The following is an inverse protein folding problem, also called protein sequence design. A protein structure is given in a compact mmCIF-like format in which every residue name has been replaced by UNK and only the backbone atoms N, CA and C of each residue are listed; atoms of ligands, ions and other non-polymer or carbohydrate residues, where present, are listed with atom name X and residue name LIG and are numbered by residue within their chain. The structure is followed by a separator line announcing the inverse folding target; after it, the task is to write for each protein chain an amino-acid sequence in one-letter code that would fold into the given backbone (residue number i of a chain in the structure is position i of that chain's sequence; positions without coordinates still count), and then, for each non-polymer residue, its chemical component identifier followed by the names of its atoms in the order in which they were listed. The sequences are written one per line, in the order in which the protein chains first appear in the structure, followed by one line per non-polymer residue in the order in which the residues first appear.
data_IF_188434868221
#
_entry.id   IF_188434868221
#
_cell.length_a   1.000
_cell.length_b   1.000
_cell.length_c   1.000
_cell.angle_alpha   90.00
_cell.angle_beta   90.00
_cell.angle_gamma   90.00
#
_symmetry.space_group_name_H-M   'P 1'
#
loop_
_entity.id
_entity.type
_entity.pdbx_description
1 polymer ?
#
# COMPACT_ATOMS: atom_id res chain seq x y z
N UNK A 1 -18.67 -19.38 -15.35
CA UNK A 1 -18.76 -19.35 -13.68
C UNK A 1 -20.10 -19.49 -13.46
N UNK A 2 -20.43 -20.75 -13.01
CA UNK A 2 -21.97 -21.33 -12.06
C UNK A 2 -21.67 -20.94 -10.88
N UNK A 3 -23.07 -20.77 -10.23
CA UNK A 3 -23.63 -20.06 -9.60
C UNK A 3 -23.33 -20.98 -7.94
N UNK A 4 -22.66 -22.39 -8.20
CA UNK A 4 -21.88 -23.14 -7.12
C UNK A 4 -21.01 -22.61 -6.53
N UNK A 5 -19.45 -21.96 -7.19
CA UNK A 5 -19.17 -21.18 -6.11
C UNK A 5 -19.19 -20.46 -5.38
N UNK A 6 -20.32 -19.33 -5.74
CA UNK A 6 -21.07 -18.43 -4.54
C UNK A 6 -21.49 -19.65 -3.33
N UNK A 7 -22.10 -20.32 -3.54
CA UNK A 7 -22.32 -21.04 -2.22
C UNK A 7 -21.58 -21.37 -1.06
N UNK A 8 -20.70 -21.68 -1.68
CA UNK A 8 -19.26 -22.05 -0.98
C UNK A 8 -18.56 -20.83 0.46
N UNK A 9 -18.86 -19.69 0.04
CA UNK A 9 -18.56 -18.49 0.96
C UNK A 9 -19.17 -18.27 2.07
N UNK A 10 -20.50 -18.55 1.78
CA UNK A 10 -21.56 -18.78 3.41
C UNK A 10 -21.58 -19.93 4.16
N UNK A 11 -21.07 -20.87 3.62
CA UNK A 11 -20.88 -22.00 4.24
C UNK A 11 -19.78 -22.54 5.22
N UNK A 12 -18.62 -21.68 4.57
CA UNK A 12 -17.48 -21.81 5.18
C UNK A 12 -17.25 -21.00 6.36
N UNK A 13 -17.68 -19.88 6.67
CA UNK A 13 -17.94 -19.28 7.95
C UNK A 13 -18.61 -19.96 9.18
N UNK A 14 -19.32 -21.13 9.11
CA UNK A 14 -20.15 -21.71 10.02
C UNK A 14 -19.07 -23.20 10.56
N UNK A 15 -18.52 -22.93 9.84
CA UNK A 15 -17.57 -24.41 10.03
C UNK A 15 -16.09 -24.38 9.97
N UNK A 16 -15.68 -23.50 11.08
CA UNK A 16 -14.38 -23.30 11.43
C UNK A 16 -13.95 -24.18 12.26
N UNK A 17 -12.66 -25.29 12.73
CA UNK A 17 -12.06 -25.74 13.57
C UNK A 17 -11.38 -25.00 14.45
N UNK A 18 -11.50 -25.27 15.93
CA UNK A 18 -10.79 -24.73 16.96
C UNK A 18 -9.88 -24.30 16.88
N UNK A 19 -9.04 -24.99 16.06
CA UNK A 19 -7.16 -24.39 15.93
C UNK A 19 -6.37 -24.47 14.48
N UNK A 20 -5.80 -23.65 14.31
CA UNK A 20 -5.10 -23.87 13.25
C UNK A 20 -5.05 -22.50 11.61
N UNK A 21 -6.03 -22.63 11.67
CA UNK A 21 -6.47 -22.60 10.06
C UNK A 21 -6.70 -20.72 10.10
N UNK A 22 -6.58 -19.78 11.25
CA UNK A 22 -6.55 -18.39 10.82
C UNK A 22 -5.66 -17.84 9.74
N UNK A 23 -4.18 -18.14 9.70
CA UNK A 23 -3.78 -17.85 8.81
C UNK A 23 -4.19 -17.94 7.29
N UNK A 24 -5.26 -19.21 6.86
CA UNK A 24 -5.69 -19.64 5.72
C UNK A 24 -7.01 -18.51 5.73
N UNK A 25 -7.97 -18.26 6.76
CA UNK A 25 -8.73 -17.57 6.54
C UNK A 25 -8.61 -16.35 6.17
N UNK A 26 -7.03 -15.69 7.23
CA UNK A 26 -6.91 -14.53 7.02
C UNK A 26 -6.45 -14.30 5.12
N UNK A 27 -5.67 -15.11 4.54
CA UNK A 27 -5.51 -15.47 3.11
C UNK A 27 -6.67 -15.23 2.10
N UNK A 28 -8.01 -16.31 2.51
CA UNK A 28 -8.64 -16.24 1.98
C UNK A 28 -9.90 -14.81 1.60
N UNK A 29 -9.48 -13.88 3.20
CA UNK A 29 -10.20 -12.98 3.33
C UNK A 29 -9.69 -11.65 3.45
N UNK A 30 -8.32 -11.35 3.33
CA UNK A 30 -7.46 -10.56 2.66
C UNK A 30 -7.71 -9.99 1.21
N UNK A 31 -7.97 -9.22 1.21
CA UNK A 31 -7.72 -8.38 -0.19
C UNK A 31 -6.31 -8.12 -0.97
N UNK A 32 -6.65 -8.06 -1.94
CA UNK A 32 -5.50 -7.63 -2.90
C UNK A 32 -4.39 -6.62 -2.47
N UNK A 33 -3.48 -6.35 -1.31
CA UNK A 33 -2.46 -5.87 -0.93
C UNK A 33 -1.29 -5.61 -1.53
N UNK A 34 -0.90 -4.35 -1.72
CA UNK A 34 0.29 -3.88 -3.06
C UNK A 34 0.68 -3.01 -2.16
N UNK A 35 2.34 -2.98 -2.55
CA UNK A 35 2.88 -1.79 -1.85
C UNK A 35 3.93 -1.46 -3.18
N UNK A 36 3.99 0.54 -2.97
CA UNK A 36 4.78 0.48 -3.90
C UNK A 36 5.81 1.61 -3.42
N UNK A 37 6.76 1.14 -3.84
CA UNK A 37 8.07 2.08 -2.91
C UNK A 37 9.23 2.86 -4.03
N UNK A 38 8.99 4.26 -3.50
CA UNK A 38 9.72 5.32 -4.23
C UNK A 38 10.78 5.79 -3.64
N UNK A 39 11.54 4.54 -3.34
CA UNK A 39 13.24 4.79 -3.11
C UNK A 39 14.02 4.55 -4.38
N UNK A 40 14.84 5.64 -4.82
CA UNK A 40 15.64 5.17 -5.43
C UNK A 40 16.88 3.94 -5.23
N UNK A 41 17.18 3.59 -3.90
CA UNK A 41 17.82 2.50 -3.70
C UNK A 41 16.98 1.24 -3.60
N UNK A 42 16.87 0.19 -4.52
CA UNK A 42 16.59 -0.76 -4.10
C UNK A 42 16.61 -1.72 -3.16
N UNK A 43 15.32 -2.49 -2.30
CA UNK A 43 15.21 -3.58 -1.42
C UNK A 43 16.08 -2.23 0.10
N UNK A 44 15.17 -0.89 -0.30
CA UNK A 44 15.47 -0.06 0.93
C UNK A 44 14.69 -0.57 2.02
N UNK A 45 15.21 0.53 3.13
CA UNK A 45 14.44 0.34 4.63
C UNK A 45 12.88 1.11 4.48
N UNK A 46 12.76 1.67 3.13
CA UNK A 46 11.46 2.29 3.05
C UNK A 46 10.33 1.01 2.76
N UNK A 47 11.37 0.11 1.85
CA UNK A 47 10.56 -1.14 1.20
C UNK A 47 10.13 -2.14 2.45
N UNK A 48 11.20 -2.09 3.46
CA UNK A 48 10.98 -3.08 4.68
C UNK A 48 9.94 -2.14 5.53
N UNK A 49 9.77 -0.90 6.08
CA UNK A 49 9.18 -0.65 6.58
C UNK A 49 8.22 -0.19 6.20
N UNK A 50 7.62 -0.68 4.35
CA UNK A 50 6.34 -0.43 3.84
C UNK A 50 5.70 -2.09 3.76
N UNK A 51 6.51 -3.14 3.70
CA UNK A 51 6.05 -4.22 3.64
C UNK A 51 5.58 -5.16 5.47
N UNK A 52 6.28 -4.35 6.35
CA UNK A 52 5.51 -4.45 7.40
C UNK A 52 4.71 -3.49 7.89
N UNK A 53 4.11 -2.66 7.65
CA UNK A 53 3.17 -1.51 7.54
C UNK A 53 2.00 -2.53 6.66
N UNK A 54 2.24 -2.75 5.64
CA UNK A 54 1.15 -3.85 5.15
C UNK A 54 0.20 -4.86 5.67
N UNK A 55 1.21 -5.84 6.43
CA UNK A 55 1.45 -7.05 6.79
C UNK A 55 0.63 -6.50 8.29
N UNK A 56 0.99 -5.99 9.13
CA UNK A 56 0.59 -5.49 10.04
C UNK A 56 -1.03 -5.15 10.52
N UNK A 57 -1.13 -4.20 9.20
CA UNK A 57 -2.46 -3.33 8.67
C UNK A 57 -3.43 -4.50 8.12
N UNK A 58 -3.57 -5.78 7.38
CA UNK A 58 -3.89 -6.60 6.91
C UNK A 58 -3.60 -8.31 7.46
N UNK A 59 -3.09 -8.50 7.79
CA UNK A 59 -2.54 -9.21 9.11
C UNK A 59 -1.88 -10.46 7.65
N UNK A 60 -1.46 -10.14 6.53
CA UNK A 60 -0.99 -11.32 5.11
C UNK A 60 -0.14 -10.09 5.14
N UNK A 61 1.05 -10.97 4.54
CA UNK A 61 2.22 -10.03 3.93
C UNK A 61 1.66 -9.37 2.26
N UNK A 62 1.56 -8.48 1.82
CA UNK A 62 1.35 -7.74 0.80
C UNK A 62 1.86 -8.70 -0.43
N UNK A 63 0.98 -9.08 -1.35
CA UNK A 63 0.65 -9.70 -2.65
C UNK A 63 1.77 -9.26 -4.05
N UNK A 64 1.80 -7.78 -4.00
CA UNK A 64 3.14 -7.47 -4.90
C UNK A 64 3.36 -6.52 -4.19
N UNK A 65 4.84 -6.37 -4.40
CA UNK A 65 5.44 -4.70 -3.78
C UNK A 65 6.42 -4.86 -5.38
N UNK A 66 6.09 -3.36 -5.37
CA UNK A 66 6.68 -2.40 -6.66
C UNK A 66 7.98 -1.97 -6.28
N UNK A 67 9.30 -1.66 -6.43
CA UNK A 67 10.25 -0.97 -6.09
C UNK A 67 10.21 -0.29 -7.74
N UNK A 68 10.17 1.51 -7.29
CA UNK A 68 9.46 2.05 -8.41
C UNK A 68 11.28 1.73 -9.66
N UNK A 69 12.35 2.23 -8.77
CA UNK A 69 13.48 2.10 -8.88
C UNK A 69 13.60 0.93 -10.42
N UNK A 70 13.11 -0.39 -10.73
CA UNK A 70 13.47 -1.29 -11.37
C UNK A 70 12.61 -1.11 -12.55
N UNK A 71 11.48 0.00 -12.60
CA UNK A 71 11.03 0.00 -13.71
C UNK A 71 11.78 1.23 -14.76
N UNK A 72 13.01 1.56 -13.72
CA UNK A 72 14.09 2.35 -15.36
C UNK A 72 13.63 3.76 -15.86
N UNK A 73 13.83 3.38 -16.88
CA UNK A 73 14.18 4.59 -17.87
C UNK A 73 12.50 4.81 -19.04
N UNK A 74 11.40 3.53 -18.37
CA UNK A 74 10.46 3.12 -18.89
C UNK A 74 9.66 4.54 -18.06
N UNK A 75 9.93 5.03 -17.11
CA UNK A 75 9.50 5.89 -15.70
C UNK A 75 9.58 7.48 -16.90
N UNK A 76 10.28 7.49 -17.79
CA UNK A 76 10.80 8.87 -18.12
C UNK A 76 9.67 9.37 -19.41
N UNK A 77 9.05 8.09 -20.29
CA UNK A 77 8.22 8.00 -21.24
C UNK A 77 6.71 7.56 -20.82
N UNK A 78 5.84 7.60 -22.10
CA UNK A 78 4.72 7.05 -22.09
C UNK A 78 4.37 5.71 -22.45
N UNK A 79 4.13 4.72 -22.31
CA UNK A 79 3.95 3.51 -23.33
C UNK A 79 4.41 2.41 -22.94
N UNK A 80 5.31 2.57 -21.88
CA UNK A 80 6.50 1.53 -21.69
C UNK A 80 5.54 -0.01 -20.39
N UNK A 81 5.89 -0.88 -21.40
CA UNK A 81 4.88 -2.42 -20.84
C UNK A 81 5.26 -2.74 -19.59
N UNK A 82 6.02 -2.56 -18.87
CA UNK A 82 6.68 -2.91 -17.27
C UNK A 82 6.17 -1.66 -16.65
N UNK A 83 6.15 -0.84 -17.01
CA UNK A 83 5.11 0.62 -16.16
C UNK A 83 3.38 0.25 -16.28
N UNK A 84 3.48 -0.20 -17.59
CA UNK A 84 2.11 -0.45 -17.98
C UNK A 84 1.14 -1.71 -16.88
N UNK A 85 2.36 -2.43 -16.49
CA UNK A 85 1.75 -4.02 -15.31
C UNK A 85 1.79 -3.67 -14.32
N UNK A 86 3.11 -2.61 -14.09
CA UNK A 86 2.78 -1.69 -12.25
C UNK A 86 1.65 -1.17 -12.25
N UNK A 87 1.04 -0.45 -13.34
CA UNK A 87 -0.50 0.20 -13.13
C UNK A 87 -1.08 -0.62 -12.98
N UNK A 88 -1.56 -1.75 -13.78
CA UNK A 88 -2.12 -2.79 -13.83
C UNK A 88 -2.87 -3.33 -12.41
N UNK A 89 -1.30 -3.91 -11.99
CA UNK A 89 -1.26 -4.70 -10.16
C UNK A 89 -1.66 -3.27 -9.14
N UNK A 90 -1.61 -1.99 -9.23
CA UNK A 90 -1.93 -0.96 -8.51
C UNK A 90 -3.33 -0.51 -8.80
N UNK A 91 -3.47 -0.86 -9.88
CA UNK A 91 -5.34 -0.43 -10.20
C UNK A 91 -6.12 -1.30 -9.40
N UNK A 92 -5.47 -2.64 -9.50
CA UNK A 92 -6.19 -4.19 -8.95
C UNK A 92 -6.48 -3.94 -7.73
N UNK A 93 -5.93 -3.27 -6.90
CA UNK A 93 -5.61 -3.48 -5.79
C UNK A 93 -6.24 -2.87 -4.64
N UNK A 94 -6.46 -3.88 -3.52
CA UNK A 94 -7.95 -3.72 -2.55
C UNK A 94 -7.55 -2.32 -1.70
N UNK A 95 -6.16 -2.76 -1.17
CA UNK A 95 -5.25 -2.05 -0.58
C UNK A 95 -3.96 -1.41 -1.14
N UNK A 96 -3.38 -0.47 -0.91
CA UNK A 96 -2.46 0.38 -1.38
C UNK A 96 -1.69 1.22 -0.08
N UNK A 97 -0.72 0.06 -0.33
CA UNK A 97 0.32 1.30 0.61
C UNK A 97 1.89 1.91 -0.80
N UNK A 98 1.78 3.21 0.04
CA UNK A 98 2.44 4.09 -1.36
C UNK A 98 3.56 4.81 -0.05
N UNK A 99 4.71 4.24 -0.29
CA UNK A 99 5.61 4.53 0.38
C UNK A 99 7.21 5.21 0.27
N UNK A 100 7.78 6.64 0.98
CA UNK A 100 9.12 7.67 0.49
C UNK A 100 9.72 7.59 1.56
N UNK A 101 10.81 7.45 1.02
CA UNK A 101 11.75 8.54 2.04
C UNK A 101 11.71 9.78 1.61
N UNK A 102 12.00 10.70 2.71
CA UNK A 102 12.10 12.06 2.68
C UNK A 102 13.22 12.47 2.36
N UNK A 103 13.01 12.71 0.89
CA UNK A 103 13.70 13.81 0.42
C UNK A 103 13.72 15.15 -0.22
N UNK A 104 14.68 16.08 0.99
CA UNK A 104 14.30 17.66 1.09
C UNK A 104 12.58 17.86 1.18
N UNK A 105 12.16 17.38 2.34
CA UNK A 105 11.26 17.64 2.91
C UNK A 105 9.97 17.22 2.48
N UNK A 106 9.97 16.34 1.37
CA UNK A 106 8.20 15.48 0.34
C UNK A 106 9.36 14.59 -0.42
N UNK A 107 8.35 13.35 -0.67
CA UNK A 107 8.49 12.24 -1.58
C UNK A 107 9.71 12.59 -2.61
N UNK A 108 9.69 11.51 -2.89
CA UNK A 108 11.05 11.08 -4.33
C UNK A 108 10.59 11.87 -5.51
N UNK A 109 11.06 12.51 -6.47
CA UNK A 109 11.18 12.84 -7.88
C UNK A 109 10.60 11.17 -8.46
N UNK A 110 11.50 10.31 -8.02
CA UNK A 110 11.21 8.67 -8.91
C UNK A 110 9.79 8.07 -8.51
N UNK A 111 9.27 8.60 -7.26
CA UNK A 111 7.97 8.37 -6.87
C UNK A 111 6.87 9.18 -8.04
N UNK A 112 7.47 10.12 -7.86
CA UNK A 112 6.39 11.16 -8.84
C UNK A 112 6.32 10.91 -10.19
N UNK A 113 7.53 10.11 -10.73
CA UNK A 113 7.57 10.05 -12.43
C UNK A 113 6.57 8.57 -12.22
N UNK A 114 6.74 7.69 -11.30
CA UNK A 114 5.64 6.66 -11.52
C UNK A 114 4.20 7.21 -11.04
N UNK A 115 3.82 8.21 -10.38
CA UNK A 115 2.55 8.46 -9.89
C UNK A 115 1.76 9.25 -11.55
N UNK A 116 2.65 10.14 -11.64
CA UNK A 116 2.23 11.15 -13.37
C UNK A 116 2.04 9.84 -14.47
N UNK A 117 2.21 8.56 -14.09
CA UNK A 117 1.40 7.70 -15.38
C UNK A 117 -0.14 7.06 -14.90
N UNK A 118 -0.57 7.63 -13.54
CA UNK A 118 -2.12 7.56 -13.89
C UNK A 118 -2.91 9.06 -14.33
N UNK A 119 -3.58 8.58 -14.84
CA UNK A 119 -4.98 9.54 -14.94
C UNK A 119 -5.70 10.14 -13.65
N UNK A 120 -6.51 10.89 -13.77
CA UNK A 120 -7.58 11.08 -12.89
C UNK A 120 -8.74 10.57 -12.39
N UNK A 121 -8.82 9.88 -11.39
CA UNK A 121 -9.67 8.71 -10.98
C UNK A 121 -9.29 7.38 -11.25
N UNK A 122 -8.41 7.03 -11.86
CA UNK A 122 -7.81 5.35 -12.06
C UNK A 122 -7.70 5.00 -10.75
N UNK A 123 -7.19 5.57 -9.81
CA UNK A 123 -7.22 4.65 -8.30
C UNK A 123 -8.96 4.91 -7.30
N UNK A 124 -9.53 4.98 -8.26
CA UNK A 124 -11.07 5.31 -7.52
C UNK A 124 -11.01 4.47 -7.05
N UNK A 125 -11.74 2.88 -6.56
CA UNK A 125 -11.88 1.45 -5.82
C UNK A 125 -10.67 1.17 -5.04
N UNK A 126 -9.33 1.93 -5.04
CA UNK A 126 -8.05 1.49 -4.31
C UNK A 126 -8.23 2.39 -2.96
N UNK A 127 -8.58 1.81 -1.82
CA UNK A 127 -7.85 2.21 -0.64
C UNK A 127 -6.77 2.38 -0.70
N UNK A 128 -5.70 3.61 -0.14
CA UNK A 128 -4.45 4.32 0.09
C UNK A 128 -4.01 4.48 1.22
N UNK A 129 -2.95 4.20 1.46
CA UNK A 129 -2.44 4.72 2.85
C UNK A 129 -1.04 5.11 2.33
N UNK A 130 -0.91 6.42 3.02
CA UNK A 130 0.43 7.08 2.57
C UNK A 130 1.54 7.16 3.58
N UNK A 131 2.78 6.48 3.31
CA UNK A 131 3.73 6.10 4.50
C UNK A 131 5.37 6.91 3.32
N UNK A 132 5.50 8.09 4.96
CA UNK A 132 7.26 8.23 4.24
C UNK A 132 8.26 8.02 5.62
N UNK A 133 9.39 7.84 5.22
CA UNK A 133 10.51 7.70 6.06
C UNK A 133 11.20 8.71 6.45
N UNK A 134 11.70 8.79 7.57
CA UNK A 134 12.56 9.90 7.27
C UNK A 134 13.85 10.39 8.91
N UNK A 135 14.78 10.62 8.75
CA UNK A 135 15.55 10.85 10.04
C UNK A 135 15.62 11.75 11.00
N UNK A 136 14.21 12.47 10.74
CA UNK A 136 13.61 12.99 11.93
C UNK A 136 12.07 13.32 12.12
N UNK A 137 11.52 13.81 13.01
CA UNK A 137 10.21 14.06 13.21
C UNK A 137 10.30 16.16 12.18
N UNK A 138 11.29 16.52 12.18
CA UNK A 138 10.88 17.84 11.33
C UNK A 138 10.21 17.80 10.21
N UNK A 139 10.05 16.76 9.64
CA UNK A 139 8.90 17.03 8.07
C UNK A 139 7.77 15.84 8.38
N UNK A 140 7.50 15.51 9.78
CA UNK A 140 6.65 14.63 10.31
C UNK A 140 5.02 14.64 9.21
N UNK A 141 4.75 15.87 8.82
CA UNK A 141 3.48 16.27 8.34
C UNK A 141 3.82 16.02 6.75
N UNK A 142 5.35 15.72 6.10
CA UNK A 142 5.24 15.55 4.94
C UNK A 142 4.28 14.95 3.87
N UNK A 143 4.02 13.51 4.41
CA UNK A 143 3.18 12.34 3.43
C UNK A 143 1.96 13.10 3.87
N UNK A 144 0.99 13.81 4.24
CA UNK A 144 0.10 14.48 4.79
C UNK A 144 0.11 15.62 3.55
N UNK A 145 1.10 16.36 3.79
CA UNK A 145 0.98 17.74 2.71
C UNK A 145 1.02 17.74 1.60
N UNK A 146 2.43 16.61 0.90
CA UNK A 146 2.61 16.17 -0.52
C UNK A 146 2.52 14.92 -0.62
N UNK A 147 2.57 14.11 -0.26
CA UNK A 147 1.88 12.91 -0.88
C UNK A 147 0.53 12.34 -1.43
N UNK A 148 0.22 12.61 0.07
CA UNK A 148 -1.64 12.88 -0.08
C UNK A 148 -2.29 13.51 -1.06
N UNK A 149 -1.93 14.57 -1.38
CA UNK A 149 -2.47 14.78 -2.50
C UNK A 149 -2.85 14.81 -3.54
N UNK A 150 -1.31 13.87 -3.84
CA UNK A 150 -1.35 13.43 -5.59
C UNK A 150 -2.20 12.04 -5.37
N UNK A 151 -2.09 12.05 -4.55
CA UNK A 151 -2.94 10.66 -4.22
C UNK A 151 -4.12 10.39 -4.09
N UNK A 152 -4.68 11.32 -3.72
CA UNK A 152 -6.34 11.66 -4.48
C UNK A 152 -6.70 12.71 -5.67
N UNK A 153 -5.75 13.15 -6.05
CA UNK A 153 -5.72 14.01 -7.59
C UNK A 153 -5.86 12.77 -8.32
N UNK A 154 -5.19 11.81 -8.02
CA UNK A 154 -5.33 10.43 -9.16
C UNK A 154 -6.56 9.36 -8.88
N UNK A 155 -7.28 9.75 -7.26
CA UNK A 155 -8.44 8.92 -7.47
C UNK A 155 -8.39 8.34 -5.80
N UNK A 156 -7.77 8.31 -5.59
CA UNK A 156 -6.93 7.03 -4.37
C UNK A 156 -8.21 7.40 -3.12
N UNK A 157 -9.15 6.79 -2.76
CA UNK A 157 -9.32 6.97 -1.49
C UNK A 157 -8.57 6.96 -0.43
N UNK A 158 -8.31 8.20 0.77
CA UNK A 158 -7.07 8.10 1.31
C UNK A 158 -7.84 8.37 3.04
N UNK A 159 -8.21 7.10 3.65
CA UNK A 159 -9.53 7.12 4.79
C UNK A 159 -8.34 7.89 6.10
N UNK A 160 -7.45 6.98 5.85
CA UNK A 160 -6.57 7.19 6.84
C UNK A 160 -5.60 8.17 7.11
N UNK A 161 -5.13 8.97 8.02
CA UNK A 161 -3.97 9.75 8.62
C UNK A 161 -3.13 9.29 7.38
N UNK A 162 -2.10 10.03 7.19
CA UNK A 162 -1.21 9.95 6.84
C UNK A 162 0.01 9.18 7.55
N UNK A 163 0.92 8.33 7.33
CA UNK A 163 2.19 7.58 8.62
C UNK A 163 3.50 8.40 8.32
N UNK A 164 3.68 8.80 9.06
CA UNK A 164 5.28 9.29 9.36
C UNK A 164 6.55 8.62 10.55
N UNK A 165 7.17 7.27 10.16
CA UNK A 165 8.08 7.08 10.34
C UNK A 165 9.65 7.17 10.83
N UNK A 166 10.38 7.16 11.49
CA UNK A 166 11.48 7.45 11.51
C UNK A 166 11.88 6.58 11.21
N UNK A 167 13.28 6.42 9.81
CA UNK A 167 13.76 5.34 9.10
C UNK A 167 15.22 4.32 10.72
N UNK A 168 14.95 4.82 11.49
CA UNK A 168 15.69 4.40 12.93
C UNK A 168 15.05 3.39 13.40
N UNK A 169 13.76 3.16 13.78
CA UNK A 169 13.25 2.79 14.96
C UNK A 169 11.91 2.33 13.84
N UNK A 170 11.56 2.15 12.82
CA UNK A 170 10.00 1.92 12.47
C UNK A 170 9.63 0.72 12.81
N UNK A 171 10.35 -0.70 13.38
CA UNK A 171 10.21 -1.89 13.80
C UNK A 171 9.32 -1.92 14.85
N UNK A 172 9.74 -0.47 15.91
CA UNK A 172 9.28 -0.88 16.99
C UNK A 172 8.50 0.54 17.12
N UNK A 173 8.06 1.48 16.74
CA UNK A 173 6.95 2.46 16.51
C UNK A 173 6.12 2.83 17.46
N UNK A 174 5.86 3.32 18.34
CA UNK A 174 4.71 3.81 19.04
C UNK A 174 3.41 4.44 17.94
N UNK A 175 3.72 4.78 16.78
CA UNK A 175 3.45 5.56 16.04
C UNK A 175 2.81 4.95 15.03
N UNK A 176 3.47 3.77 14.84
CA UNK A 176 2.81 2.54 13.69
C UNK A 176 1.78 1.83 14.93
N UNK A 177 1.95 2.06 16.01
CA UNK A 177 0.60 1.18 16.33
C UNK A 177 -0.69 1.63 16.92
N UNK A 178 -0.04 3.18 16.96
CA UNK A 178 -1.11 4.04 17.27
C UNK A 178 -2.07 4.26 16.27
N UNK A 179 -1.41 4.68 14.56
CA UNK A 179 -1.92 5.03 13.80
C UNK A 179 -2.83 3.51 13.12
N UNK A 180 -2.20 2.53 13.33
CA UNK A 180 -2.96 0.64 13.55
C UNK A 180 -3.90 0.83 13.50
N UNK A 181 -4.58 1.22 15.05
CA UNK A 181 -5.53 1.45 15.52
C UNK A 181 -7.04 2.07 14.89
N UNK A 182 -6.19 3.12 13.93
CA UNK A 182 -7.22 3.70 13.39
C UNK A 182 -7.33 3.14 11.96
N UNK A 183 -6.08 3.02 11.52
CA UNK A 183 -6.24 2.53 9.70
C UNK A 183 -6.76 1.46 9.56
N UNK A 184 -7.00 0.27 10.27
CA UNK A 184 -7.67 -0.95 10.33
C UNK A 184 -8.81 -0.96 10.00
N UNK A 185 -9.73 0.05 10.50
CA UNK A 185 -10.85 0.52 10.17
C UNK A 185 -11.15 0.26 8.95
N UNK A 186 -10.65 0.80 8.05
CA UNK A 186 -10.24 1.36 6.59
C UNK A 186 -9.79 0.15 5.57
N UNK A 187 -9.53 -0.77 6.15
CA UNK A 187 -9.01 -2.03 5.28
C UNK A 187 -10.41 -3.06 4.76
N UNK A 188 -10.27 -2.92 3.31
CA UNK A 188 -11.71 -3.92 2.35
C UNK A 188 -11.45 -4.86 3.11
N UNK A 189 -13.20 -5.06 3.42
CA UNK A 189 -13.31 -6.57 3.64
C UNK A 189 -13.38 -7.23 1.98
N UNK A 190 -12.70 -8.80 2.29
CA UNK A 190 -12.96 -9.14 0.73
C UNK A 190 -14.41 -9.06 0.21
N UNK A 191 -15.00 -8.39 -0.68
CA UNK A 191 -16.55 -8.38 -1.35
C UNK A 191 -16.47 -10.23 -1.95
N UNK A 192 -17.27 -10.79 -0.97
CA UNK A 192 -17.86 -12.55 -1.29
C UNK A 192 -18.62 -12.21 -2.39
#
# INVERSE_FOLDING_TARGET
VTADTLALSRGAIKALPPSGDWEILALLTAGMTVVVVGNPKPMSRTRAAAELVAEKLTGVAPQHVIDVVDLGAGLLGWGDPKVAEAKAIVKGADSLIVASPTFKATYTGLLKLFLDQFGAGELGQVTTFALMLGGSYTHALAPELSLRPVLVEIGASCPAPSLYLLDSDYETSEDLEKWLTVARRFVPAVSS
#
